data_IF_095016852100
#
_entry.id   IF_095016852100
#
_cell.length_a   1.000
_cell.length_b   1.000
_cell.length_c   1.000
_cell.angle_alpha   90.00
_cell.angle_beta   90.00
_cell.angle_gamma   90.00
#
_symmetry.space_group_name_H-M   'P 1'
#
loop_
_entity.id
_entity.type
_entity.pdbx_description
1 polymer ?
#
# COMPACT_ATOMS: atom_id res chain seq x y z
N UNK A 1 -15.58 32.23 67.50
CA UNK A 1 -15.41 30.72 67.27
C UNK A 1 -16.05 30.49 65.79
N UNK A 2 -15.32 30.92 65.06
CA UNK A 2 -16.03 30.87 63.16
C UNK A 2 -14.37 29.77 63.09
N UNK A 3 -15.48 28.87 62.81
CA UNK A 3 -14.75 27.61 61.80
C UNK A 3 -14.59 27.72 60.24
N UNK A 4 -13.09 27.28 60.19
CA UNK A 4 -12.85 27.08 58.56
C UNK A 4 -13.18 26.14 57.83
N UNK A 5 -14.26 26.05 57.08
CA UNK A 5 -14.29 24.99 55.82
C UNK A 5 -13.05 24.40 55.70
N UNK A 6 -12.78 23.34 55.22
CA UNK A 6 -11.09 22.79 54.28
C UNK A 6 -12.34 22.34 53.50
N UNK A 7 -12.22 22.73 52.24
CA UNK A 7 -12.86 21.78 50.76
C UNK A 7 -12.55 20.89 50.14
N UNK A 8 -13.37 19.81 50.53
CA UNK A 8 -13.44 18.37 49.94
C UNK A 8 -13.40 18.48 48.36
N UNK A 9 -12.02 18.17 47.81
CA UNK A 9 -12.17 17.85 46.60
C UNK A 9 -12.90 16.88 46.16
N UNK A 10 -13.22 16.97 44.74
CA UNK A 10 -14.21 15.86 44.40
C UNK A 10 -13.30 14.69 43.88
N UNK A 11 -13.47 13.61 44.28
CA UNK A 11 -13.14 12.62 43.34
C UNK A 11 -12.55 12.24 41.88
N UNK A 12 -13.65 12.89 41.30
CA UNK A 12 -13.89 12.89 39.26
C UNK A 12 -12.49 13.52 38.86
N UNK A 13 -11.09 14.01 39.49
CA UNK A 13 -9.95 14.37 39.08
C UNK A 13 -9.07 13.13 39.22
N UNK A 14 -9.04 12.32 40.21
CA UNK A 14 -8.05 11.16 40.25
C UNK A 14 -8.91 9.95 39.63
N UNK A 15 -10.04 9.81 39.14
CA UNK A 15 -10.13 8.93 37.97
C UNK A 15 -10.18 9.03 36.61
N UNK A 16 -10.02 10.75 36.23
CA UNK A 16 -9.82 10.79 34.85
C UNK A 16 -8.28 10.64 34.78
N UNK A 17 -7.51 11.02 35.95
CA UNK A 17 -6.02 10.96 35.54
C UNK A 17 -5.58 9.50 35.73
N UNK A 18 -6.32 8.52 36.54
CA UNK A 18 -6.15 7.36 36.25
C UNK A 18 -6.47 6.54 35.00
N UNK A 19 -7.50 6.95 34.42
CA UNK A 19 -8.23 6.74 32.92
C UNK A 19 -7.03 7.30 32.04
N UNK A 20 -6.93 7.88 31.89
CA UNK A 20 -5.80 8.86 31.52
C UNK A 20 -4.17 8.29 31.58
N UNK A 21 -3.99 7.49 32.59
CA UNK A 21 -2.75 6.53 32.57
C UNK A 21 -2.88 5.00 32.53
N UNK A 22 -3.84 4.55 32.18
CA UNK A 22 -4.14 3.52 31.79
C UNK A 22 -4.54 3.58 30.17
N UNK A 23 -5.07 4.14 29.80
CA UNK A 23 -5.39 5.04 27.91
C UNK A 23 -4.25 5.13 27.57
N UNK A 24 -2.68 5.36 28.29
CA UNK A 24 -1.91 6.17 27.18
C UNK A 24 -0.42 4.45 27.56
N UNK A 25 -0.60 3.36 27.76
CA UNK A 25 0.40 2.69 28.01
C UNK A 25 0.54 1.83 26.70
N UNK A 26 1.59 1.64 26.63
CA UNK A 26 1.93 0.44 25.12
C UNK A 26 1.01 -1.13 25.66
N UNK A 27 0.53 -1.95 24.44
CA UNK A 27 -0.55 -2.63 24.60
C UNK A 27 0.07 -3.98 24.19
N UNK A 28 0.43 -5.01 25.08
CA UNK A 28 0.75 -6.56 24.43
C UNK A 28 -0.61 -7.14 23.07
N UNK A 29 0.09 -6.61 22.12
CA UNK A 29 -0.66 -7.71 20.98
C UNK A 29 -0.25 -8.60 20.95
N UNK A 30 0.47 -9.89 20.83
CA UNK A 30 1.11 -11.09 21.58
C UNK A 30 2.19 -11.05 21.40
N UNK A 31 3.20 -11.83 22.24
CA UNK A 31 4.08 -12.56 22.90
C UNK A 31 5.06 -11.88 21.99
N UNK A 32 5.85 -10.75 22.54
CA UNK A 32 7.06 -10.53 21.77
C UNK A 32 6.10 -8.80 20.73
N UNK A 33 5.06 -8.60 20.79
CA UNK A 33 4.97 -7.40 19.84
C UNK A 33 3.66 -7.04 20.95
N UNK A 34 4.54 -5.36 21.01
CA UNK A 34 3.26 -4.42 21.89
C UNK A 34 3.21 -2.87 20.68
N UNK A 35 1.96 -2.86 20.89
CA UNK A 35 1.32 -1.09 19.63
C UNK A 35 1.20 -0.24 21.25
N UNK A 36 1.50 0.74 20.57
CA UNK A 36 1.87 2.37 21.37
C UNK A 36 1.77 3.90 20.90
N UNK A 37 1.75 4.54 21.77
CA UNK A 37 1.95 5.63 21.10
C UNK A 37 3.33 6.63 21.48
N UNK A 38 3.45 7.75 20.68
CA UNK A 38 4.64 8.70 21.23
C UNK A 38 4.95 8.59 22.70
N UNK A 39 3.75 9.18 23.20
CA UNK A 39 4.20 8.86 25.04
C UNK A 39 5.10 7.83 25.45
N UNK A 40 4.73 6.37 25.24
CA UNK A 40 5.39 5.33 25.12
C UNK A 40 6.88 5.51 25.49
N UNK A 41 7.10 6.09 24.45
CA UNK A 41 8.88 6.50 24.21
C UNK A 41 9.43 7.33 25.08
N UNK A 42 9.03 8.17 26.18
CA UNK A 42 9.52 8.87 27.62
C UNK A 42 9.51 8.21 28.26
N UNK A 43 9.41 6.98 28.55
CA UNK A 43 10.01 6.27 29.53
C UNK A 43 10.91 4.77 28.95
N UNK A 44 12.01 5.24 28.99
CA UNK A 44 13.50 3.63 28.50
C UNK A 44 13.17 2.94 29.77
N UNK A 45 12.83 2.78 30.87
CA UNK A 45 12.66 2.37 31.70
C UNK A 45 11.56 0.80 31.51
N UNK A 46 10.26 1.36 31.35
CA UNK A 46 9.08 0.68 31.20
C UNK A 46 9.20 -0.01 30.26
N UNK A 47 9.98 0.50 28.96
CA UNK A 47 10.58 -0.56 27.48
C UNK A 47 11.20 -1.56 27.65
N UNK A 48 12.47 -1.06 28.55
CA UNK A 48 13.24 -2.08 29.20
C UNK A 48 12.90 -3.54 29.73
N UNK A 49 11.95 -2.97 31.20
CA UNK A 49 10.88 -3.76 31.82
C UNK A 49 10.21 -4.99 31.00
N UNK A 50 9.70 -3.99 30.15
CA UNK A 50 8.81 -5.21 29.01
C UNK A 50 9.63 -5.87 27.54
N UNK A 51 11.30 -5.82 28.20
CA UNK A 51 12.37 -6.42 26.81
C UNK A 51 11.90 -5.69 25.91
N UNK A 52 11.64 -4.52 25.50
CA UNK A 52 11.75 -4.21 24.52
C UNK A 52 13.08 -3.87 23.73
N UNK A 53 13.58 -4.38 22.91
CA UNK A 53 14.86 -4.06 22.21
C UNK A 53 14.73 -3.49 21.13
N UNK A 54 13.68 -3.45 20.13
CA UNK A 54 12.94 -2.92 18.63
C UNK A 54 12.22 -2.21 18.95
N UNK A 55 12.18 -0.80 18.13
CA UNK A 55 11.31 -0.22 17.86
C UNK A 55 10.90 -0.07 16.56
N UNK A 56 9.52 0.23 16.02
CA UNK A 56 9.05 0.72 14.78
C UNK A 56 8.55 1.62 15.09
N UNK A 57 8.73 2.71 14.34
CA UNK A 57 8.39 4.39 14.61
C UNK A 57 7.48 4.58 13.26
N UNK A 58 6.16 4.89 13.07
CA UNK A 58 5.77 5.19 11.62
C UNK A 58 4.94 6.40 12.34
N UNK A 59 5.88 7.39 12.10
CA UNK A 59 5.37 9.30 12.36
C UNK A 59 5.77 9.90 10.97
N UNK A 60 5.58 11.09 11.44
CA UNK A 60 5.77 12.59 10.89
C UNK A 60 7.05 12.60 11.13
N UNK A 61 7.90 12.01 12.25
CA UNK A 61 9.30 12.70 12.79
C UNK A 61 9.95 11.35 13.64
N UNK A 62 11.29 11.01 13.68
CA UNK A 62 11.98 9.98 13.68
C UNK A 62 12.58 10.22 15.21
N UNK A 63 12.34 9.60 16.47
CA UNK A 63 12.69 9.93 17.62
C UNK A 63 14.05 9.26 18.17
N UNK A 64 14.51 10.47 18.61
CA UNK A 64 16.24 9.64 18.79
C UNK A 64 16.21 8.84 20.35
N UNK A 65 16.41 7.77 20.35
CA UNK A 65 15.92 6.60 21.57
C UNK A 65 17.11 5.58 21.24
N UNK A 66 18.31 6.14 22.01
CA UNK A 66 19.78 5.22 21.83
C UNK A 66 19.58 4.48 22.88
N UNK A 67 20.27 3.12 22.87
CA UNK A 67 20.05 1.72 23.39
C UNK A 67 18.84 0.68 23.01
N UNK A 68 18.08 1.40 21.49
CA UNK A 68 17.08 0.22 20.55
C UNK A 68 17.45 0.50 19.41
N UNK A 69 17.07 -0.97 18.52
CA UNK A 69 16.79 -1.16 17.68
C UNK A 69 16.13 -0.02 17.05
N UNK A 70 16.24 0.95 16.05
CA UNK A 70 15.48 1.60 15.85
C UNK A 70 15.03 1.66 14.15
N UNK A 71 13.78 1.11 13.90
CA UNK A 71 13.21 1.88 12.28
C UNK A 71 12.33 2.87 12.39
N UNK A 72 12.85 3.51 11.22
CA UNK A 72 11.83 5.07 11.27
C UNK A 72 11.01 4.75 9.53
N UNK A 73 10.27 4.85 9.66
CA UNK A 73 8.61 4.81 8.53
C UNK A 73 7.92 5.83 8.57
N UNK A 74 8.53 7.00 7.91
CA UNK A 74 7.42 8.78 7.88
C UNK A 74 6.51 8.11 7.17
N UNK A 75 5.47 8.69 7.61
CA UNK A 75 4.32 8.35 7.47
C UNK A 75 3.28 9.27 8.65
N UNK A 76 2.04 9.85 7.35
CA UNK A 76 1.04 10.73 8.32
C UNK A 76 -0.12 10.33 8.39
N UNK A 77 -0.57 10.66 9.32
CA UNK A 77 -2.32 9.91 9.10
C UNK A 77 -3.68 10.42 8.59
N UNK A 78 -2.94 10.61 7.28
CA UNK A 78 -4.22 11.41 6.47
C UNK A 78 -3.96 10.57 5.17
N UNK A 79 -5.17 10.53 4.10
CA UNK A 79 -5.04 10.00 2.85
C UNK A 79 -4.35 9.83 1.76
N UNK A 80 -3.34 10.70 2.14
CA UNK A 80 -2.53 10.92 1.25
C UNK A 80 -0.80 10.23 1.25
N UNK A 81 -0.86 9.28 2.44
CA UNK A 81 0.26 8.85 2.79
C UNK A 81 -0.03 7.36 2.13
N UNK A 82 1.07 6.81 1.74
CA UNK A 82 1.09 5.24 1.20
C UNK A 82 2.02 4.82 1.91
N UNK A 83 1.18 3.96 2.93
CA UNK A 83 2.00 2.71 3.56
C UNK A 83 1.86 1.83 3.06
N UNK A 84 1.20 0.70 2.30
CA UNK A 84 0.83 0.10 1.50
C UNK A 84 2.70 -0.39 0.94
N UNK A 85 3.13 0.50 0.46
CA UNK A 85 4.25 0.06 -0.23
C UNK A 85 5.41 0.07 0.72
N UNK A 86 5.12 -0.12 2.28
CA UNK A 86 6.03 -0.31 3.10
C UNK A 86 6.18 -1.62 3.95
N UNK A 87 4.72 -2.14 3.90
CA UNK A 87 4.31 -2.76 5.04
C UNK A 87 5.45 -4.23 4.99
N UNK A 88 5.52 -4.94 3.64
CA UNK A 88 6.56 -5.86 3.51
C UNK A 88 7.92 -5.66 4.59
N UNK A 89 8.20 -4.16 4.72
CA UNK A 89 9.57 -3.75 5.27
C UNK A 89 9.25 -4.12 6.68
N UNK A 90 8.02 -3.30 7.20
CA UNK A 90 8.09 -2.57 8.52
C UNK A 90 7.53 -4.51 8.63
N UNK A 91 6.64 -5.49 8.42
CA UNK A 91 6.99 -6.98 8.87
C UNK A 91 7.73 -7.30 9.00
N UNK A 92 8.70 -7.22 8.03
CA UNK A 92 10.09 -8.18 8.01
C UNK A 92 10.34 -8.12 9.58
N UNK A 93 10.54 -6.29 9.83
CA UNK A 93 11.43 -5.68 10.85
C UNK A 93 11.05 -6.35 12.35
N UNK A 94 9.61 -6.53 12.52
CA UNK A 94 9.08 -7.55 13.46
C UNK A 94 9.55 -8.68 13.36
N UNK A 95 9.28 -9.39 12.52
CA UNK A 95 9.55 -10.80 12.22
C UNK A 95 11.03 -11.00 12.68
N UNK A 96 12.06 -10.57 12.04
CA UNK A 96 13.58 -10.61 12.12
C UNK A 96 13.68 -10.55 14.41
N UNK A 97 13.28 -9.54 14.47
CA UNK A 97 13.35 -9.14 15.86
C UNK A 97 12.51 -10.27 16.64
N UNK A 98 11.73 -11.25 16.60
CA UNK A 98 10.85 -12.13 17.10
C UNK A 98 11.91 -13.48 17.00
N UNK A 99 12.48 -13.69 15.68
CA UNK A 99 13.11 -14.83 15.56
C UNK A 99 14.64 -14.71 16.45
N UNK A 100 15.15 -13.52 16.39
CA UNK A 100 16.35 -13.22 17.06
C UNK A 100 16.42 -13.68 18.87
N UNK A 101 15.32 -14.00 19.11
CA UNK A 101 15.08 -14.37 20.19
C UNK A 101 14.48 -15.97 20.94
N UNK A 102 14.46 -16.14 19.76
CA UNK A 102 14.37 -17.57 19.63
C UNK A 102 15.57 -18.98 19.10
N UNK A 103 16.82 -18.30 18.29
CA UNK A 103 17.97 -18.74 18.15
C UNK A 103 19.28 -18.65 18.46
N UNK A 104 18.74 -17.89 20.12
CA UNK A 104 19.80 -18.15 21.52
C UNK A 104 19.52 -18.86 22.45
N UNK A 105 18.77 -20.23 22.16
CA UNK A 105 18.41 -20.41 23.20
C UNK A 105 19.28 -21.40 23.42
N UNK A 106 20.57 -21.77 23.43
CA UNK A 106 22.12 -22.77 24.24
C UNK A 106 22.91 -21.81 24.76
N UNK A 107 22.84 -22.11 26.27
CA UNK A 107 24.42 -21.83 27.16
C UNK A 107 24.49 -20.34 27.63
N UNK A 108 23.70 -19.77 27.84
CA UNK A 108 23.71 -18.71 29.17
C UNK A 108 22.50 -18.03 29.30
N UNK A 109 22.50 -18.31 30.96
CA UNK A 109 21.08 -17.60 31.72
C UNK A 109 20.77 -16.10 31.53
N UNK A 110 21.05 -15.90 30.83
CA UNK A 110 20.25 -13.90 30.69
C UNK A 110 19.75 -14.14 28.50
N UNK A 111 18.80 -15.14 28.38
CA UNK A 111 18.07 -14.48 27.21
C UNK A 111 17.28 -13.09 27.64
N UNK A 112 17.77 -12.08 27.62
CA UNK A 112 17.36 -11.48 26.71
C UNK A 112 16.16 -11.29 25.52
N UNK A 113 14.53 -11.35 26.45
CA UNK A 113 13.73 -11.19 25.92
C UNK A 113 13.71 -10.39 24.61
N UNK A 114 13.22 -10.53 23.39
CA UNK A 114 13.52 -9.15 22.37
C UNK A 114 12.14 -9.11 21.81
N UNK A 115 11.59 -8.18 22.44
CA UNK A 115 9.79 -7.68 21.95
C UNK A 115 10.50 -6.19 21.27
N UNK A 116 9.09 -6.08 20.21
CA UNK A 116 8.77 -4.98 18.96
C UNK A 116 7.79 -4.06 19.73
N UNK A 117 8.01 -3.02 19.67
CA UNK A 117 7.19 -1.76 19.66
C UNK A 117 6.90 -1.23 18.65
N UNK A 118 5.84 -1.27 17.96
CA UNK A 118 5.09 -0.39 17.14
C UNK A 118 4.84 0.77 17.44
N UNK A 119 5.01 1.61 17.43
CA UNK A 119 4.13 2.67 17.84
C UNK A 119 3.94 3.91 16.50
N UNK A 120 3.15 4.95 16.55
CA UNK A 120 2.91 6.58 16.27
C UNK A 120 2.71 7.61 16.74
N UNK A 121 2.07 8.52 16.40
CA UNK A 121 1.49 9.65 17.20
C UNK A 121 0.75 9.01 18.65
N UNK A 122 -0.63 8.65 18.38
CA UNK A 122 -1.57 8.52 18.87
C UNK A 122 -1.70 6.98 19.31
N UNK A 123 -1.29 5.93 18.59
CA UNK A 123 -0.95 4.25 18.50
C UNK A 123 -2.46 3.60 18.35
N UNK A 124 -3.43 4.71 17.39
CA UNK A 124 -5.04 4.79 16.58
C UNK A 124 -4.81 3.94 15.57
N UNK A 125 -3.80 5.05 14.58
CA UNK A 125 -4.21 4.53 13.17
C UNK A 125 -2.93 3.82 12.37
N UNK A 126 -1.97 4.98 12.36
CA UNK A 126 -0.40 4.29 11.46
C UNK A 126 -0.04 2.86 12.12
N UNK A 127 0.05 2.79 13.16
CA UNK A 127 0.76 1.75 13.90
C UNK A 127 -0.02 0.89 14.03
N UNK A 128 -1.80 1.07 14.38
CA UNK A 128 -2.58 -0.52 14.32
C UNK A 128 -2.57 -0.48 13.18
N UNK A 129 -2.83 0.03 11.38
CA UNK A 129 -2.37 -0.32 10.41
C UNK A 129 -1.10 -1.42 10.13
N UNK A 130 0.03 -0.62 11.02
CA UNK A 130 1.26 -1.99 10.63
C UNK A 130 1.16 -3.40 11.52
N UNK A 131 0.52 -2.88 12.27
CA UNK A 131 -0.06 -4.42 13.40
C UNK A 131 -1.01 -4.92 12.26
N UNK A 132 -1.97 -4.92 11.97
CA UNK A 132 -3.24 -5.42 11.63
C UNK A 132 -2.74 -5.96 10.11
N UNK A 133 -1.53 -5.31 9.52
CA UNK A 133 -1.15 -5.83 8.03
C UNK A 133 0.09 -7.08 8.72
N UNK A 134 0.65 -6.67 9.64
CA UNK A 134 1.59 -8.29 10.38
C UNK A 134 0.62 -9.68 10.61
N UNK A 135 -0.37 -9.51 11.25
CA UNK A 135 -1.65 -10.27 11.57
C UNK A 135 -2.26 -11.14 10.88
N UNK A 136 -2.50 -10.20 9.43
CA UNK A 136 -3.47 -10.58 8.65
C UNK A 136 -2.19 -11.23 7.52
N UNK A 137 -0.67 -11.28 7.67
CA UNK A 137 0.55 -11.93 6.78
C UNK A 137 0.62 -13.15 7.22
N UNK A 138 0.95 -12.80 8.93
CA UNK A 138 1.32 -13.88 9.81
C UNK A 138 0.54 -15.25 10.10
N UNK A 139 -0.89 -14.84 10.49
CA UNK A 139 -1.63 -15.66 10.81
C UNK A 139 -3.01 -15.82 9.97
N UNK A 140 -2.75 -15.46 8.32
CA UNK A 140 -3.40 -15.61 7.59
C UNK A 140 -5.00 -14.92 7.55
N UNK A 141 -4.93 -14.27 8.21
CA UNK A 141 -6.47 -13.23 8.83
C UNK A 141 -6.86 -12.40 7.16
N UNK A 142 -8.08 -12.45 7.39
CA UNK A 142 -8.87 -11.35 6.34
C UNK A 142 -8.57 -9.98 7.41
N UNK A 143 -8.45 -8.82 6.56
CA UNK A 143 -8.52 -7.50 6.91
C UNK A 143 -9.19 -7.20 7.95
N UNK A 144 -10.58 -7.89 7.71
CA UNK A 144 -11.40 -7.45 8.68
C UNK A 144 -11.39 -8.80 10.21
N UNK A 145 -11.26 -9.66 10.02
CA UNK A 145 -10.48 -10.62 11.08
C UNK A 145 -9.46 -9.96 12.22
N UNK A 146 -8.45 -9.37 10.97
CA UNK A 146 -7.41 -9.19 11.80
C UNK A 146 -7.25 -7.76 12.11
N UNK A 147 -8.24 -6.22 12.09
CA UNK A 147 -8.89 -5.65 12.62
C UNK A 147 -9.15 -5.79 13.85
N UNK A 148 -10.73 -6.25 14.06
CA UNK A 148 -11.24 -7.06 14.85
C UNK A 148 -10.58 -7.65 15.87
N UNK A 149 -9.54 -8.54 15.65
CA UNK A 149 -8.82 -8.79 16.50
C UNK A 149 -7.62 -7.68 17.77
N UNK A 150 -7.38 -6.66 16.67
CA UNK A 150 -6.69 -5.47 17.42
C UNK A 150 -7.58 -5.03 17.85
N UNK A 151 -8.85 -4.47 17.44
CA UNK A 151 -9.94 -3.55 18.59
C UNK A 151 -10.20 -4.65 19.64
N UNK A 152 -10.23 -5.45 19.92
CA UNK A 152 -10.44 -6.45 20.92
C UNK A 152 -9.71 -6.41 22.00
N UNK A 153 -8.10 -5.97 22.02
CA UNK A 153 -7.13 -5.63 22.48
C UNK A 153 -6.83 -4.25 22.90
N UNK A 154 -7.10 -3.25 22.00
CA UNK A 154 -7.04 -1.78 21.76
C UNK A 154 -8.29 -1.38 21.51
N UNK A 155 -9.66 -1.07 22.09
CA UNK A 155 -10.52 -0.96 21.61
C UNK A 155 -10.77 0.73 21.23
N UNK A 156 -9.45 1.41 21.76
CA UNK A 156 -9.57 3.00 20.91
C UNK A 156 -8.88 3.01 20.01
N UNK A 157 -8.49 1.63 19.14
CA UNK A 157 -8.02 1.81 17.54
C UNK A 157 -8.82 2.43 17.01
N UNK A 158 -8.32 3.55 15.96
CA UNK A 158 -9.38 3.77 14.62
C UNK A 158 -8.34 4.24 13.76
N UNK A 159 -8.61 3.40 12.42
CA UNK A 159 -7.23 3.40 11.46
C UNK A 159 -8.58 4.65 10.38
N UNK A 160 -8.03 5.13 9.78
CA UNK A 160 -8.70 6.20 8.22
C UNK A 160 -8.82 4.50 7.35
N UNK A 161 -9.80 5.61 6.75
CA UNK A 161 -10.36 4.55 5.39
C UNK A 161 -9.31 4.04 4.47
N UNK A 162 -8.20 5.35 4.12
CA UNK A 162 -7.71 4.79 3.26
C UNK A 162 -6.61 3.90 3.67
N UNK A 163 -5.95 3.69 4.72
CA UNK A 163 -5.32 2.51 5.28
C UNK A 163 -6.30 1.04 5.29
N UNK A 164 -7.78 1.14 5.78
CA UNK A 164 -8.30 0.14 5.11
C UNK A 164 -8.15 -0.21 3.70
N UNK A 165 -8.38 0.56 2.84
CA UNK A 165 -8.45 0.37 1.32
C UNK A 165 -6.82 0.09 1.21
N UNK A 166 -5.91 0.09 1.81
CA UNK A 166 -4.17 -0.40 1.60
C UNK A 166 -4.38 -1.75 2.05
N UNK A 167 -5.21 -1.84 2.90
CA UNK A 167 -4.77 -3.34 3.43
C UNK A 167 -5.67 -4.05 2.41
N UNK A 168 -6.81 -3.95 1.97
CA UNK A 168 -7.82 -4.97 1.14
C UNK A 168 -7.01 -4.72 0.24
N UNK A 169 -6.51 -4.36 -0.65
CA UNK A 169 -5.34 -4.17 -1.72
C UNK A 169 -4.13 -5.48 -1.26
N UNK A 170 -3.68 -5.12 0.21
CA UNK A 170 -2.89 -6.26 0.85
C UNK A 170 -3.06 -7.64 0.39
N UNK A 171 -4.11 -7.56 1.43
CA UNK A 171 -5.32 -9.05 1.11
C UNK A 171 -5.51 -9.59 -0.40
N UNK A 172 -5.81 -8.75 -1.01
CA UNK A 172 -6.06 -8.75 -2.80
C UNK A 172 -4.57 -9.53 -2.97
N UNK A 173 -3.74 -8.97 -2.93
CA UNK A 173 -2.15 -9.37 -3.01
C UNK A 173 -1.79 -10.47 -2.16
N UNK A 174 -2.70 -11.32 -1.14
CA UNK A 174 -2.11 -12.05 -0.46
C UNK A 174 -0.92 -12.19 0.91
N UNK A 175 -0.95 -10.87 0.71
CA UNK A 175 -0.02 -10.28 1.91
C UNK A 175 1.08 -9.79 1.48
N UNK A 176 1.49 -9.80 0.21
CA UNK A 176 2.77 -9.80 -0.08
C UNK A 176 2.49 -8.55 -1.44
N UNK A 177 3.65 -7.43 -1.05
CA UNK A 177 3.54 -6.36 -2.42
C UNK A 177 4.64 -7.39 -3.47
N UNK A 178 3.59 -7.38 -4.26
CA UNK A 178 4.11 -7.85 -6.21
C UNK A 178 4.30 -6.58 -6.79
N UNK A 179 5.19 -5.92 -7.19
CA UNK A 179 5.61 -4.78 -7.77
C UNK A 179 4.78 -5.07 -9.50
N UNK A 180 4.87 -6.05 -9.95
CA UNK A 180 3.96 -6.33 -10.91
C UNK A 180 2.48 -6.89 -10.57
N UNK A 181 2.10 -6.73 -10.04
CA UNK A 181 0.75 -6.57 -9.87
C UNK A 181 -0.11 -5.48 -10.33
N UNK A 182 -1.17 -5.56 -11.21
CA UNK A 182 -2.07 -4.81 -11.77
C UNK A 182 -2.76 -4.09 -10.73
N UNK A 183 -3.07 -4.42 -9.51
CA UNK A 183 -3.42 -4.13 -8.22
C UNK A 183 -2.40 -2.89 -7.94
N UNK A 184 -1.33 -3.17 -7.76
CA UNK A 184 -0.20 -1.97 -7.10
C UNK A 184 0.01 -1.32 -8.13
N UNK A 185 -0.03 -1.62 -9.62
CA UNK A 185 0.84 -0.56 -10.41
C UNK A 185 -0.48 0.23 -10.45
N UNK A 186 -1.98 -0.27 -10.60
CA UNK A 186 -2.98 1.10 -10.39
C UNK A 186 -3.04 1.95 -9.17
N UNK A 187 -2.89 1.29 -7.88
CA UNK A 187 -2.68 2.31 -6.56
C UNK A 187 -1.67 3.30 -6.61
N UNK A 188 -0.28 2.62 -7.37
CA UNK A 188 0.66 3.61 -7.15
C UNK A 188 0.30 4.84 -8.17
N UNK A 189 -0.17 4.79 -9.35
CA UNK A 189 -0.64 5.64 -10.12
C UNK A 189 -1.51 6.73 -9.66
N UNK A 190 -2.38 6.01 -8.87
CA UNK A 190 -3.33 7.29 -8.47
C UNK A 190 -2.76 7.73 -7.23
N UNK A 191 -1.68 7.32 -6.63
CA UNK A 191 -0.60 8.25 -5.91
C UNK A 191 0.06 8.98 -6.59
N UNK A 192 0.34 9.18 -7.56
CA UNK A 192 1.24 9.58 -8.56
C UNK A 192 -0.17 11.72 -8.15
N UNK A 193 -0.62 10.95 -9.00
CA UNK A 193 -1.61 12.41 -8.92
C UNK A 193 -1.88 12.96 -7.38
N UNK A 194 -1.94 12.63 -6.84
CA UNK A 194 -2.07 12.90 -4.92
C UNK A 194 -1.25 13.43 -4.63
N UNK A 195 0.05 13.00 -4.83
CA UNK A 195 1.81 13.47 -4.72
C UNK A 195 2.31 14.96 -5.77
N UNK A 196 2.01 14.46 -6.80
CA UNK A 196 2.26 15.63 -8.16
C UNK A 196 1.13 16.06 -8.84
N UNK A 197 0.19 17.40 -7.60
CA UNK A 197 -0.88 17.43 -8.36
C UNK A 197 -0.65 18.64 -9.43
N UNK A 198 0.50 19.31 -9.98
CA UNK A 198 0.90 19.72 -11.20
C UNK A 198 1.08 19.20 -11.86
N UNK A 199 1.64 17.36 -11.80
CA UNK A 199 2.28 16.46 -12.70
C UNK A 199 3.65 17.64 -13.53
N UNK A 200 4.19 18.07 -12.86
CA UNK A 200 5.65 18.64 -13.63
C UNK A 200 7.08 18.30 -13.29
N UNK A 201 6.42 17.58 -12.14
CA UNK A 201 8.03 16.93 -11.82
C UNK A 201 8.14 15.01 -11.18
N UNK A 202 7.49 14.82 -12.13
CA UNK A 202 7.08 13.02 -11.95
C UNK A 202 8.30 12.40 -11.90
N UNK A 203 9.10 11.77 -11.06
CA UNK A 203 9.85 11.28 -11.02
C UNK A 203 10.06 9.65 -12.19
N UNK A 204 11.27 10.05 -13.28
CA UNK A 204 10.99 8.88 -14.37
C UNK A 204 11.21 7.42 -13.98
N UNK A 205 11.43 6.99 -12.79
CA UNK A 205 11.59 5.74 -12.61
C UNK A 205 9.99 5.30 -11.90
N UNK A 206 9.13 6.18 -11.43
CA UNK A 206 7.26 5.75 -11.84
C UNK A 206 7.44 5.01 -13.46
N UNK A 207 7.58 5.74 -13.97
CA UNK A 207 6.98 5.47 -15.46
C UNK A 207 7.94 4.07 -15.87
N UNK A 208 6.95 2.91 -16.66
CA UNK A 208 7.72 1.65 -17.19
C UNK A 208 8.75 1.55 -18.07
N UNK A 209 10.05 1.09 -17.89
CA UNK A 209 11.17 1.32 -18.82
C UNK A 209 11.14 1.18 -20.37
N UNK A 210 11.33 1.89 -21.29
CA UNK A 210 10.96 1.76 -22.20
C UNK A 210 12.09 0.78 -22.90
N UNK A 211 10.67 -0.41 -23.83
CA UNK A 211 11.21 -1.36 -23.87
C UNK A 211 11.90 -1.38 -25.88
N UNK A 212 12.43 -0.10 -25.99
CA UNK A 212 13.40 -0.66 -27.24
C UNK A 212 15.25 -0.55 -26.34
N UNK A 213 15.07 0.35 -24.97
CA UNK A 213 16.13 -0.08 -24.32
C UNK A 213 16.34 -1.04 -23.26
N UNK A 214 16.23 -2.18 -23.57
CA UNK A 214 16.05 -3.46 -22.95
C UNK A 214 15.60 -4.49 -23.48
N UNK A 215 16.32 -5.88 -23.44
CA UNK A 215 16.09 -6.89 -24.28
C UNK A 215 15.36 -8.13 -22.84
N UNK A 216 14.67 -8.63 -23.35
CA UNK A 216 13.36 -9.59 -22.56
C UNK A 216 12.99 -10.64 -23.60
N UNK A 217 12.58 -11.53 -22.95
CA UNK A 217 11.46 -12.97 -23.66
C UNK A 217 9.90 -12.46 -23.65
N UNK A 218 9.75 -11.31 -23.07
CA UNK A 218 8.02 -10.97 -22.70
C UNK A 218 7.49 -10.32 -24.20
N UNK A 219 5.92 -10.92 -24.45
CA UNK A 219 5.75 -10.50 -25.37
C UNK A 219 5.62 -8.76 -25.35
N UNK A 220 5.74 -8.50 -26.91
CA UNK A 220 6.12 -6.66 -26.90
C UNK A 220 4.65 -6.01 -27.77
N UNK A 221 4.51 -4.80 -28.17
CA UNK A 221 3.83 -4.23 -28.59
C UNK A 221 4.17 -3.27 -29.45
N UNK A 222 4.40 -3.68 -30.90
CA UNK A 222 4.85 -2.93 -31.77
C UNK A 222 3.96 -1.90 -32.16
N UNK A 223 4.27 -0.73 -32.80
CA UNK A 223 3.74 0.43 -33.57
C UNK A 223 3.59 0.10 -35.15
N UNK A 224 1.65 -0.50 -35.64
CA UNK A 224 1.81 -0.71 -36.38
C UNK A 224 2.36 -0.02 -37.76
N UNK A 225 2.58 1.12 -37.95
CA UNK A 225 3.57 2.18 -38.76
C UNK A 225 4.51 2.13 -38.98
N UNK A 226 5.48 2.25 -37.84
CA UNK A 226 6.70 1.86 -37.97
C UNK A 226 7.48 1.04 -37.25
N UNK A 227 6.90 -0.32 -36.44
CA UNK A 227 7.65 -1.51 -36.08
C UNK A 227 8.53 -0.86 -34.55
N UNK A 228 8.41 0.46 -34.08
CA UNK A 228 8.69 0.44 -32.56
C UNK A 228 8.32 -0.24 -31.85
N UNK A 229 9.09 -0.73 -31.36
CA UNK A 229 8.33 -1.39 -29.50
C UNK A 229 7.68 0.13 -28.82
N UNK A 230 6.53 -0.76 -28.34
CA UNK A 230 5.80 0.89 -27.31
C UNK A 230 5.86 0.24 -25.86
N UNK A 231 5.64 -0.84 -25.88
CA UNK A 231 4.83 -1.25 -24.67
C UNK A 231 5.29 -3.37 -24.05
N UNK A 232 5.26 -3.47 -23.07
CA UNK A 232 5.54 -5.17 -22.58
C UNK A 232 4.07 -5.53 -22.18
N UNK A 233 4.22 -6.43 -22.48
CA UNK A 233 2.76 -7.41 -22.06
C UNK A 233 2.45 -7.01 -20.49
N UNK A 234 3.59 -6.65 -19.47
CA UNK A 234 3.65 -6.70 -18.18
C UNK A 234 3.12 -5.40 -17.80
N UNK A 235 3.24 -4.06 -19.12
CA UNK A 235 3.02 -3.00 -18.63
C UNK A 235 1.06 -2.69 -19.00
N UNK A 236 0.56 -3.78 -19.39
CA UNK A 236 -1.32 -4.03 -19.71
C UNK A 236 -1.74 -4.01 -17.93
N UNK A 237 -2.48 -3.23 -17.68
CA UNK A 237 -3.42 -2.97 -16.58
C UNK A 237 -5.01 -3.49 -16.91
N UNK A 238 -5.14 -4.71 -16.49
CA UNK A 238 -5.76 -5.50 -17.15
C UNK A 238 -7.28 -5.13 -15.85
N UNK A 239 -8.47 -4.86 -16.41
CA UNK A 239 -9.80 -4.84 -16.21
C UNK A 239 -10.99 -5.43 -16.23
N UNK A 240 -11.84 -5.62 -15.35
CA UNK A 240 -13.14 -6.73 -15.34
C UNK A 240 -14.02 -6.02 -16.53
N UNK A 241 -14.98 -6.66 -16.89
CA UNK A 241 -15.76 -5.67 -17.94
C UNK A 241 -16.79 -4.69 -17.80
N UNK A 242 -17.16 -3.54 -17.31
CA UNK A 242 -18.01 -3.01 -17.09
C UNK A 242 -19.30 -3.32 -17.11
N UNK A 243 -20.15 -3.00 -16.12
CA UNK A 243 -21.37 -3.57 -16.28
C UNK A 243 -22.35 -1.84 -17.02
N UNK A 244 -21.84 -1.37 -17.91
CA UNK A 244 -21.92 -0.10 -18.32
C UNK A 244 -22.99 -0.19 -19.56
N UNK A 245 -23.18 -1.39 -19.78
CA UNK A 245 -23.81 -1.91 -20.91
C UNK A 245 -24.96 -2.39 -20.78
N UNK A 246 -24.61 -3.70 -19.89
CA UNK A 246 -25.51 -4.60 -19.24
C UNK A 246 -26.60 -3.65 -17.89
N UNK A 247 -26.51 -2.51 -17.28
CA UNK A 247 -27.13 -1.57 -16.74
C UNK A 247 -28.14 -0.92 -17.30
N UNK A 248 -28.18 -0.47 -18.48
CA UNK A 248 -29.34 0.12 -19.33
C UNK A 248 -29.91 -1.41 -20.34
N UNK A 249 -29.41 -2.04 -20.33
CA UNK A 249 -30.17 -3.21 -21.09
C UNK A 249 -31.32 -4.06 -20.35
N UNK A 250 -32.76 -4.03 -20.16
CA UNK A 250 -33.29 -4.49 -19.60
C UNK A 250 -33.27 -6.19 -19.98
N UNK A 251 -33.35 -6.73 -18.51
CA UNK A 251 -33.62 -8.50 -18.06
C UNK A 251 -31.81 -8.28 -19.09
N UNK A 252 -31.18 -9.26 -18.10
CA UNK A 252 -31.92 -10.78 -16.60
C UNK A 252 -30.56 -10.65 -16.05
N UNK A 253 -30.85 -10.99 -14.87
CA UNK A 253 -30.09 -11.52 -13.72
C UNK A 253 -29.29 -13.05 -14.08
N UNK A 254 -28.03 -12.95 -14.02
CA UNK A 254 -27.65 -14.26 -13.62
C UNK A 254 -26.50 -13.90 -12.90
N UNK A 255 -26.59 -14.24 -11.73
CA UNK A 255 -25.46 -14.56 -10.51
C UNK A 255 -23.83 -14.88 -10.90
N UNK A 256 -22.84 -14.39 -11.51
CA UNK A 256 -21.97 -14.93 -11.67
C UNK A 256 -20.60 -14.02 -11.83
N UNK A 257 -19.92 -13.95 -10.91
CA UNK A 257 -18.38 -13.37 -11.35
C UNK A 257 -18.49 -13.16 -12.48
N UNK A 258 -18.41 -12.33 -13.26
CA UNK A 258 -18.19 -11.80 -14.96
C UNK A 258 -16.51 -11.81 -14.97
N UNK A 259 -15.97 -13.31 -15.32
CA UNK A 259 -14.84 -13.12 -15.94
C UNK A 259 -13.76 -12.03 -16.63
N UNK A 260 -12.22 -11.63 -16.59
CA UNK A 260 -12.37 -10.82 -17.48
C UNK A 260 -12.29 -11.05 -18.54
N UNK A 261 -13.00 -11.53 -19.28
CA UNK A 261 -12.54 -11.47 -21.00
C UNK A 261 -12.47 -10.19 -21.43
N UNK A 262 -11.11 -9.89 -21.69
CA UNK A 262 -10.44 -8.56 -22.43
C UNK A 262 -10.76 -8.72 -23.89
N UNK A 263 -11.20 -9.88 -24.41
CA UNK A 263 -11.19 -10.08 -25.73
C UNK A 263 -12.26 -9.25 -26.58
N UNK A 264 -12.79 -8.52 -25.78
CA UNK A 264 -13.87 -7.57 -26.00
C UNK A 264 -13.46 -5.70 -26.24
N UNK A 265 -13.12 -5.70 -25.47
CA UNK A 265 -12.55 -4.28 -25.26
C UNK A 265 -11.52 -3.78 -27.07
N UNK A 266 -11.73 -2.90 -27.11
CA UNK A 266 -11.07 -2.26 -28.41
C UNK A 266 -9.75 -1.74 -28.20
N UNK A 267 -9.23 -1.37 -26.70
CA UNK A 267 -7.57 -0.70 -26.29
C UNK A 267 -7.23 -1.67 -25.13
N UNK A 268 -5.73 -1.52 -24.99
CA UNK A 268 -5.01 -2.03 -24.06
C UNK A 268 -5.41 -0.76 -23.30
N UNK A 269 -5.28 -0.74 -21.55
CA UNK A 269 -4.81 0.07 -21.06
C UNK A 269 -3.77 -0.21 -19.97
N UNK A 270 -2.70 0.71 -20.47
CA UNK A 270 -0.84 0.60 -19.97
C UNK A 270 -0.36 1.15 -18.48
N UNK A 271 0.60 0.31 -17.80
CA UNK A 271 1.17 1.88 -17.44
C UNK A 271 1.96 3.06 -17.79
N UNK A 272 2.04 3.79 -17.64
CA UNK A 272 3.10 5.00 -18.37
C UNK A 272 4.36 4.38 -18.63
N UNK A 273 4.96 4.62 -19.53
CA UNK A 273 6.21 4.13 -20.28
C UNK A 273 7.12 5.33 -20.44
N UNK A 274 8.16 5.29 -20.25
CA UNK A 274 9.29 6.53 -20.12
C UNK A 274 8.93 7.03 -21.78
N UNK A 275 8.86 6.77 -22.53
CA UNK A 275 9.12 6.94 -24.11
C UNK A 275 7.92 8.45 -23.81
N UNK A 276 6.83 8.32 -23.15
CA UNK A 276 5.14 9.19 -22.89
C UNK A 276 5.78 10.40 -22.22
N UNK A 277 6.81 10.71 -21.08
CA UNK A 277 7.26 11.04 -20.33
C UNK A 277 6.77 12.80 -21.02
N UNK A 278 7.01 13.18 -21.83
CA UNK A 278 7.07 14.23 -22.79
C UNK A 278 5.70 14.55 -22.73
N UNK A 279 5.06 13.94 -23.06
CA UNK A 279 3.46 13.76 -23.39
C UNK A 279 2.79 14.02 -22.07
N UNK A 280 3.35 13.59 -21.10
CA UNK A 280 2.59 13.39 -20.04
C UNK A 280 2.72 14.83 -18.68
N UNK A 281 3.88 15.38 -18.74
CA UNK A 281 4.63 16.29 -17.88
C UNK A 281 3.34 17.11 -17.91
N UNK A 282 2.82 18.12 -17.12
CA UNK A 282 2.07 19.30 -16.84
C UNK A 282 1.07 18.93 -17.83
N UNK A 283 0.42 18.06 -17.62
CA UNK A 283 -1.07 18.12 -18.79
C UNK A 283 -1.99 17.01 -18.15
N UNK A 284 -3.56 17.07 -18.31
CA UNK A 284 -4.16 16.01 -17.46
C UNK A 284 -4.68 15.36 -18.35
N UNK A 285 -4.66 15.68 -19.67
CA UNK A 285 -5.40 14.39 -20.64
C UNK A 285 -4.43 14.82 -21.95
N UNK A 286 -4.28 14.35 -22.94
CA UNK A 286 -3.84 14.39 -24.14
C UNK A 286 -3.77 13.01 -25.28
N UNK A 287 -3.22 12.95 -25.78
CA UNK A 287 -2.78 11.93 -27.11
C UNK A 287 -1.51 11.40 -26.97
N UNK A 288 -1.34 9.86 -27.03
CA UNK A 288 -0.43 9.55 -27.71
C UNK A 288 0.48 9.57 -28.79
N UNK A 289 1.39 9.84 -29.05
CA UNK A 289 2.03 9.78 -30.09
C UNK A 289 3.19 8.89 -30.01
N UNK A 290 3.30 8.00 -31.49
CA UNK A 290 5.01 7.57 -31.50
C UNK A 290 5.93 8.05 -31.79
N UNK A 291 6.71 7.68 -30.74
CA UNK A 291 7.55 8.55 -30.40
C UNK A 291 9.08 8.63 -32.01
N UNK A 292 8.46 7.45 -32.79
CA UNK A 292 9.04 6.95 -34.20
C UNK A 292 8.71 7.98 -35.23
N UNK A 293 7.44 8.01 -35.62
CA UNK A 293 6.80 7.94 -36.19
C UNK A 293 5.85 9.12 -36.42
N UNK A 294 5.68 9.88 -35.27
CA UNK A 294 4.36 10.32 -34.73
C UNK A 294 2.68 10.06 -35.25
N UNK A 295 2.66 8.85 -35.49
CA UNK A 295 1.21 8.46 -35.58
C UNK A 295 0.53 8.43 -34.50
N UNK A 296 -0.70 8.55 -34.22
CA UNK A 296 -1.69 8.42 -33.25
C UNK A 296 -2.05 7.00 -33.14
N UNK A 297 -1.14 6.61 -31.43
CA UNK A 297 -1.24 5.19 -30.93
C UNK A 297 -2.43 5.65 -30.14
N UNK A 298 -3.06 6.46 -29.50
CA UNK A 298 -4.22 6.36 -28.44
C UNK A 298 -4.44 7.63 -27.85
N UNK A 299 -4.60 7.32 -25.83
CA UNK A 299 -4.95 8.94 -25.16
C UNK A 299 -5.01 8.46 -24.43
N UNK A 300 -4.34 9.68 -22.97
CA UNK A 300 -4.23 9.19 -21.90
C UNK A 300 -5.11 10.75 -20.82
N UNK A 301 -5.90 9.85 -19.73
CA UNK A 301 -6.47 10.81 -19.05
C UNK A 301 -5.80 10.48 -17.60
N UNK A 302 -5.35 11.69 -16.77
CA UNK A 302 -4.80 10.93 -15.21
C UNK A 302 -6.39 10.64 -14.63
N UNK A 303 -7.54 11.74 -15.00
CA UNK A 303 -8.63 11.25 -13.93
C UNK A 303 -9.75 10.24 -13.75
N UNK A 304 -8.91 9.43 -15.38
CA UNK A 304 -9.49 8.17 -16.26
C UNK A 304 -10.41 8.66 -17.13
N UNK A 305 -10.80 7.19 -18.05
CA UNK A 305 -11.81 6.89 -19.41
C UNK A 305 -12.26 5.93 -19.44
N UNK A 306 -13.86 5.76 -19.81
CA UNK A 306 -14.40 5.19 -19.95
C UNK A 306 -13.68 3.93 -21.35
N UNK A 307 -13.88 2.66 -20.77
CA UNK A 307 -13.24 1.80 -21.38
C UNK A 307 -14.42 1.22 -22.55
N UNK A 308 -14.52 0.92 -23.58
CA UNK A 308 -15.65 0.39 -25.09
C UNK A 308 -16.23 -1.19 -23.98
N UNK A 309 -15.77 -1.36 -23.10
CA UNK A 309 -16.79 -1.94 -22.70
C UNK A 309 -17.24 -1.92 -20.88
N UNK A 310 -17.40 -0.62 -20.70
CA UNK A 310 -18.07 0.06 -20.31
C UNK A 310 -17.38 0.48 -18.70
N UNK A 311 -16.61 0.06 -18.82
CA UNK A 311 -15.42 0.14 -17.49
C UNK A 311 -14.47 1.28 -17.48
N UNK A 312 -15.09 2.35 -16.48
CA UNK A 312 -14.35 3.21 -15.85
C UNK A 312 -12.48 2.90 -15.64
N UNK A 313 -11.86 3.20 -16.13
CA UNK A 313 -10.42 2.98 -15.93
C UNK A 313 -9.92 4.08 -15.20
N UNK A 314 -8.80 4.23 -14.01
CA UNK A 314 -8.67 5.48 -13.59
C UNK A 314 -6.83 5.18 -12.90
N UNK A 315 -5.63 5.72 -13.30
CA UNK A 315 -5.90 6.44 -14.60
C UNK A 315 -5.74 5.97 -15.64
N UNK A 316 -6.34 6.89 -16.86
CA UNK A 316 -6.11 5.83 -17.95
C UNK A 316 -5.16 6.30 -18.85
N UNK A 317 -4.26 5.15 -19.46
CA UNK A 317 -3.40 5.35 -20.61
C UNK A 317 -3.77 4.67 -21.35
N UNK A 318 -4.73 4.41 -22.07
CA UNK A 318 -5.24 3.59 -23.76
C UNK A 318 -4.32 3.91 -24.50
N UNK A 319 -4.13 2.62 -25.39
CA UNK A 319 -3.55 2.18 -26.22
C UNK A 319 -5.03 1.26 -27.25
N UNK A 320 -4.82 1.86 -28.60
CA UNK A 320 -5.98 1.58 -29.36
C UNK A 320 -5.05 0.18 -30.02
N UNK A 321 -5.90 -1.07 -30.05
CA UNK A 321 -5.35 -2.50 -30.76
C UNK A 321 -5.59 -2.24 -31.79
N UNK A 322 -5.83 -1.29 -32.81
CA UNK A 322 -5.54 -1.53 -34.38
C UNK A 322 -4.71 -0.48 -34.49
N UNK A 323 -3.66 0.03 -33.80
CA UNK A 323 -2.56 1.01 -34.19
C UNK A 323 -1.28 0.09 -33.59
N UNK A 324 -1.77 -0.92 -32.64
CA UNK A 324 -0.45 -2.00 -32.36
C UNK A 324 -0.47 -3.36 -32.65
N UNK A 325 0.94 -4.22 -33.09
CA UNK A 325 1.16 -5.12 -33.33
C UNK A 325 1.40 -5.96 -32.19
N UNK A 326 1.00 -7.21 -31.63
CA UNK A 326 1.38 -7.77 -30.45
C UNK A 326 2.29 -8.81 -30.78
N UNK A 327 3.63 -8.96 -31.13
CA UNK A 327 4.55 -9.86 -31.18
C UNK A 327 5.03 -10.86 -29.59
N UNK A 328 4.72 -12.04 -29.83
CA UNK A 328 5.18 -13.34 -29.20
C UNK A 328 6.16 -13.66 -29.57
N UNK A 329 7.08 -13.73 -28.43
CA UNK A 329 8.56 -14.66 -28.64
C UNK A 329 8.39 -16.36 -28.33
N UNK A 330 8.28 -16.81 -29.61
CA UNK A 330 7.54 -18.12 -29.90
C UNK A 330 9.30 -19.18 -29.63
N UNK A 331 9.54 -19.93 -28.08
CA UNK A 331 10.23 -20.62 -27.90
C UNK A 331 10.33 -21.75 -28.76
N UNK A 332 11.05 -21.67 -29.83
CA UNK A 332 11.06 -23.10 -31.19
C UNK A 332 11.38 -23.88 -30.08
N UNK A 333 11.75 -24.30 -29.09
CA UNK A 333 12.65 -25.65 -27.95
C UNK A 333 11.45 -26.06 -27.52
N UNK A 334 9.92 -25.25 -27.65
CA UNK A 334 9.22 -26.15 -27.19
C UNK A 334 8.17 -26.69 -27.77
N UNK A 335 8.69 -27.05 -29.29
CA UNK A 335 7.79 -27.36 -30.37
C UNK A 335 8.20 -28.25 -30.66
N UNK A 336 9.72 -29.28 -30.24
CA UNK A 336 9.84 -30.48 -30.13
C UNK A 336 9.43 -31.80 -29.35
#
# INVERSE_FOLDING_TARGET
>A
MKGAKIPLRSPSSLWGHIRDFLDNTMISVEAGLYIGSVSDLKNPEALTLKGITHILSVDSEQPELPGFHVKFVHALDDSSTDLLSKLDNCIQFISDASNASSSFSSSSATTSASSVLVHCHAGQSRSAAVITAYLMKTHKLSVQEAYSKLQLIKPDVNMNEEFLDQLTLYEAMNCELDPSSVLYKQFRLKKVTEKYPELKNIPRDIFAVDPAQSHNTEAIYRCRMCRRTLFRHSSILSHCVGSGASAFSHKRQSGGRPAADQSQCTSYFIEPVQWMEEALLGVMDGQLLCPKCSSKLGSFNWYGEQCSCGRWVTPAFQMHKNRVDEIKHINLAALK
#
